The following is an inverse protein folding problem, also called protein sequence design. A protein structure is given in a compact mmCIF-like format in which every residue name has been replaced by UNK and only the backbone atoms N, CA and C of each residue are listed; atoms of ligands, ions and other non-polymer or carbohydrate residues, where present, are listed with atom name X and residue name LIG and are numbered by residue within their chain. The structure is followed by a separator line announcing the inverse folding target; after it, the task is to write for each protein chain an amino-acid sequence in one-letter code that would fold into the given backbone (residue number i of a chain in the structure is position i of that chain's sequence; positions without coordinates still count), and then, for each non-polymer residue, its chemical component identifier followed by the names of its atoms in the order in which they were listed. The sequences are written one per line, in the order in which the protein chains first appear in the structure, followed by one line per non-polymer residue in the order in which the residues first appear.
data_IF_703502094996
#
_entry.id   IF_703502094996
#
_cell.length_a   1.000
_cell.length_b   1.000
_cell.length_c   1.000
_cell.angle_alpha   90.00
_cell.angle_beta   90.00
_cell.angle_gamma   90.00
#
_symmetry.space_group_name_H-M   'P 1'
#
loop_
_entity.id
_entity.type
_entity.pdbx_description
1 polymer ?
#
# COMPACT_ATOMS: atom_id res chain seq x y z
N UNK A 1 6.70 18.99 -7.09
CA UNK A 1 5.73 19.21 -6.46
C UNK A 1 5.17 18.01 -5.83
N UNK A 2 4.93 18.88 -4.07
CA UNK A 2 4.13 17.87 -3.44
C UNK A 2 2.79 17.13 -3.37
N UNK A 3 2.75 15.62 -3.78
CA UNK A 3 1.85 15.29 -4.03
C UNK A 3 0.62 15.22 -3.18
N UNK A 4 -1.00 15.03 -3.58
CA UNK A 4 -1.90 15.41 -2.38
C UNK A 4 -2.17 13.75 -1.99
N UNK A 5 -1.82 12.66 -2.56
CA UNK A 5 -2.26 11.20 -2.68
C UNK A 5 -1.23 10.29 -2.45
N UNK A 6 -0.70 9.72 -1.52
CA UNK A 6 0.25 8.71 -2.01
C UNK A 6 -0.33 7.29 -1.78
N UNK A 7 -0.14 6.66 -2.73
CA UNK A 7 -0.99 5.14 -2.69
C UNK A 7 0.06 4.42 -2.49
N UNK A 8 -0.07 3.60 -1.69
CA UNK A 8 0.59 1.84 -1.84
C UNK A 8 -0.24 0.63 -2.06
N UNK A 9 0.47 -0.21 -2.66
CA UNK A 9 0.45 -1.53 -2.85
C UNK A 9 0.52 -2.35 -1.56
N UNK A 10 -0.15 -3.15 -1.22
CA UNK A 10 0.40 -4.14 0.01
C UNK A 10 1.16 -5.74 -0.26
N UNK A 11 1.25 -6.31 -0.86
CA UNK A 11 2.11 -7.34 -0.67
C UNK A 11 3.23 -6.85 -1.88
N UNK A 12 4.42 -7.11 -0.96
CA UNK A 12 5.99 -6.48 -1.58
C UNK A 12 6.51 -4.92 -1.44
N UNK A 13 5.46 -4.74 -1.06
CA UNK A 13 4.93 -2.60 -0.89
C UNK A 13 5.22 -2.47 0.19
N UNK A 14 3.97 -2.85 0.96
CA UNK A 14 3.73 -2.43 2.84
C UNK A 14 4.58 -3.35 3.73
N UNK A 15 3.94 -5.14 2.49
CA UNK A 15 4.47 -5.76 3.78
C UNK A 15 4.76 -7.07 3.21
N UNK A 16 5.34 -7.80 3.83
CA UNK A 16 5.93 -9.20 3.35
C UNK A 16 5.10 -10.28 4.15
N UNK A 17 4.71 -11.06 3.68
CA UNK A 17 3.34 -11.96 3.62
C UNK A 17 4.38 -13.11 3.70
N UNK A 18 5.52 -13.65 4.31
CA UNK A 18 6.08 -14.87 4.28
C UNK A 18 6.88 -15.08 3.02
N UNK A 19 6.98 -14.52 2.06
CA UNK A 19 7.14 -14.22 0.71
C UNK A 19 6.82 -14.59 -0.15
N UNK A 20 5.17 -14.93 0.30
CA UNK A 20 4.42 -14.56 -0.63
C UNK A 20 3.53 -13.68 -0.61
N UNK A 21 1.70 -13.69 -1.56
CA UNK A 21 0.99 -12.80 -1.41
C UNK A 21 -0.14 -13.21 -0.24
N UNK A 22 -0.41 -12.02 0.69
CA UNK A 22 -1.22 -12.53 1.69
C UNK A 22 -2.69 -13.21 1.33
N UNK A 23 -2.97 -13.62 0.48
CA UNK A 23 -4.20 -14.17 -0.06
C UNK A 23 -3.75 -15.94 -0.22
N UNK A 24 -2.38 -16.28 -0.05
CA UNK A 24 -2.25 -17.49 -0.20
C UNK A 24 -1.49 -17.91 1.64
N UNK A 25 -1.82 -16.79 2.44
CA UNK A 25 -1.76 -17.28 4.28
C UNK A 25 -2.66 -18.02 4.43
N UNK A 26 -2.83 -18.41 5.25
CA UNK A 26 -4.04 -19.89 5.98
C UNK A 26 -4.44 -18.95 7.46
N UNK A 27 -5.51 -18.40 7.45
CA UNK A 27 -6.34 -17.75 8.25
C UNK A 27 -6.59 -19.05 9.47
N UNK A 28 -6.46 -18.69 10.89
CA UNK A 28 -7.01 -17.37 11.46
C UNK A 28 -5.65 -16.53 11.80
N UNK A 29 -5.28 -15.21 11.68
CA UNK A 29 -4.42 -14.78 12.29
C UNK A 29 -4.37 -14.38 13.60
N UNK A 30 -3.52 -14.50 13.87
CA UNK A 30 -3.05 -13.94 15.45
C UNK A 30 -1.58 -13.20 16.09
N UNK A 31 -1.85 -13.05 16.91
CA UNK A 31 -0.80 -11.67 17.44
C UNK A 31 0.01 -12.29 18.98
N UNK A 32 1.60 -12.93 18.07
CA UNK A 32 2.01 -13.46 19.06
C UNK A 32 3.49 -12.56 19.40
N UNK A 33 3.98 -12.27 20.92
CA UNK A 33 4.58 -11.23 20.96
C UNK A 33 4.63 -9.98 20.24
N UNK A 34 3.80 -9.13 19.72
CA UNK A 34 4.02 -8.33 18.88
C UNK A 34 3.78 -8.95 17.38
N UNK A 35 4.24 -9.77 16.91
CA UNK A 35 4.20 -10.52 15.85
C UNK A 35 2.88 -10.80 14.86
N UNK A 36 3.13 -10.79 13.82
CA UNK A 36 1.58 -11.82 13.11
C UNK A 36 1.77 -12.87 12.47
N UNK A 37 1.25 -13.57 13.17
CA UNK A 37 1.02 -15.37 12.44
C UNK A 37 -0.26 -15.73 11.91
N UNK A 38 -0.12 -16.85 10.65
CA UNK A 38 -1.58 -17.10 10.10
C UNK A 38 -1.30 -18.84 10.94
N UNK A 39 -2.37 -19.42 10.79
CA UNK A 39 -2.46 -20.91 11.29
C UNK A 39 -1.29 -21.67 11.28
N UNK A 40 -0.72 -21.49 10.12
CA UNK A 40 0.63 -22.80 9.78
C UNK A 40 1.88 -21.93 10.22
N UNK A 41 1.97 -21.02 10.72
CA UNK A 41 3.05 -20.23 11.23
C UNK A 41 3.96 -19.34 10.42
N UNK A 42 3.19 -18.98 9.33
CA UNK A 42 3.97 -18.30 8.65
C UNK A 42 4.14 -16.86 9.27
N UNK A 43 4.75 -15.75 9.31
CA UNK A 43 4.45 -14.39 9.36
C UNK A 43 4.82 -13.42 8.35
N UNK A 44 3.77 -12.32 8.83
CA UNK A 44 3.55 -11.07 7.94
C UNK A 44 4.00 -10.12 8.68
N UNK A 45 4.70 -9.21 7.74
CA UNK A 45 5.66 -8.01 8.75
C UNK A 45 5.89 -7.18 7.56
N UNK A 46 5.36 -5.91 8.09
CA UNK A 46 5.76 -4.80 7.51
C UNK A 46 7.32 -4.11 7.12
N UNK A 47 7.66 -3.71 6.15
CA UNK A 47 8.69 -3.31 6.15
C UNK A 47 9.46 -2.70 6.91
N UNK A 48 10.78 -2.29 6.85
CA UNK A 48 11.22 -1.67 7.88
C UNK A 48 11.18 -0.35 7.63
N UNK A 49 10.84 0.95 8.90
CA UNK A 49 10.54 2.22 8.47
C UNK A 49 9.08 2.49 7.92
N UNK A 50 8.14 1.22 7.53
CA UNK A 50 7.21 1.73 6.94
C UNK A 50 6.05 2.50 8.04
N UNK A 51 6.15 2.23 8.98
CA UNK A 51 5.56 3.05 10.00
C UNK A 51 6.15 4.47 10.44
N UNK A 52 6.91 4.75 10.02
CA UNK A 52 7.58 5.98 10.11
C UNK A 52 7.26 6.93 8.78
N UNK A 53 7.34 6.49 7.46
CA UNK A 53 6.61 6.70 6.41
C UNK A 53 5.29 6.96 6.42
N UNK A 54 4.64 6.24 7.19
CA UNK A 54 2.92 6.59 7.17
C UNK A 54 3.04 8.15 8.61
N UNK A 55 3.31 7.60 9.14
CA UNK A 55 3.37 8.87 9.90
C UNK A 55 3.94 10.37 9.80
N UNK A 56 5.14 10.28 8.37
CA UNK A 56 5.16 11.96 7.84
C UNK A 56 4.37 11.85 7.09
N UNK A 57 3.90 11.43 6.69
CA UNK A 57 2.75 11.62 5.23
C UNK A 57 1.40 12.29 5.97
N UNK A 58 1.35 11.66 7.40
CA UNK A 58 0.29 12.20 8.13
C UNK A 58 0.62 13.40 8.32
N UNK A 59 1.38 13.58 9.01
CA UNK A 59 2.34 14.90 9.43
C UNK A 59 1.94 16.10 8.51
N UNK A 60 2.76 15.70 7.42
CA UNK A 60 2.69 16.78 6.23
C UNK A 60 1.15 16.70 5.36
N UNK A 61 0.26 16.31 6.22
CA UNK A 61 -1.46 16.56 5.90
C UNK A 61 -1.40 15.94 4.21
N UNK A 62 -0.91 14.87 3.95
CA UNK A 62 -1.03 14.08 2.69
C UNK A 62 -1.79 12.72 2.69
N UNK A 63 -2.81 12.84 2.14
CA UNK A 63 -3.66 11.58 2.37
C UNK A 63 -2.95 10.31 1.82
N UNK A 64 -3.34 9.37 2.36
CA UNK A 64 -2.85 7.95 2.02
C UNK A 64 -3.87 6.93 1.57
N UNK A 65 -3.36 6.38 0.89
CA UNK A 65 -4.70 4.98 0.24
C UNK A 65 -3.66 4.06 -0.34
N UNK A 66 -4.58 2.79 -0.28
CA UNK A 66 -4.38 1.61 -0.62
C UNK A 66 -4.64 1.28 -1.79
N UNK A 67 -4.58 0.70 -3.09
CA UNK A 67 -4.63 -0.09 -4.50
C UNK A 67 -3.88 -1.78 -3.89
N UNK A 68 -5.18 -2.88 -3.71
CA UNK A 68 -4.47 -3.86 -3.84
C UNK A 68 -5.42 -4.84 -5.13
N UNK A 69 -4.59 -5.98 -5.60
CA UNK A 69 -5.58 -6.79 -6.24
C UNK A 69 -5.75 -8.09 -5.35
N UNK A 70 -5.49 -8.20 -4.13
CA UNK A 70 -5.20 -9.56 -3.36
C UNK A 70 -6.86 -9.88 -3.87
N UNK A 71 -6.58 -11.36 -3.88
CA UNK A 71 -8.34 -11.93 -3.83
C UNK A 71 -9.13 -11.94 -2.55
N UNK A 72 -8.38 -11.71 -1.19
CA UNK A 72 -9.23 -12.09 -0.09
C UNK A 72 -8.76 -10.41 0.99
N UNK A 73 -9.82 -9.76 0.05
CA UNK A 73 -10.53 -8.07 0.73
C UNK A 73 -9.95 -7.94 2.11
N UNK A 74 -10.74 -9.26 2.84
CA UNK A 74 -11.06 -9.15 3.86
C UNK A 74 -10.04 -9.26 4.88
N UNK A 75 -9.55 -10.44 4.84
CA UNK A 75 -8.29 -10.55 5.14
C UNK A 75 -7.08 -9.69 5.41
N UNK A 76 -6.83 -8.61 3.96
CA UNK A 76 -5.69 -7.73 4.08
C UNK A 76 -6.22 -6.72 4.88
N UNK A 77 -7.80 -6.38 5.41
CA UNK A 77 -8.25 -5.44 5.82
C UNK A 77 -7.87 -6.19 7.25
N UNK A 78 -8.15 -7.48 7.91
CA UNK A 78 -7.70 -7.71 8.99
C UNK A 78 -6.56 -7.27 9.56
N UNK A 79 -5.65 -7.73 8.66
CA UNK A 79 -4.08 -7.44 8.97
C UNK A 79 -3.69 -6.38 9.03
N UNK A 80 -4.33 -5.19 8.33
CA UNK A 80 -4.30 -3.82 8.83
C UNK A 80 -4.81 -3.30 9.67
N UNK A 81 -5.66 -3.90 10.46
CA UNK A 81 -5.57 -3.76 11.83
C UNK A 81 -5.41 -4.13 12.86
N UNK A 82 -4.72 -5.90 12.71
CA UNK A 82 -3.65 -6.39 13.60
C UNK A 82 -2.48 -5.64 13.34
N UNK A 83 -1.68 -4.85 12.45
CA UNK A 83 -0.80 -4.14 12.38
C UNK A 83 -0.95 -2.63 13.26
N UNK A 84 -2.14 -2.53 13.26
CA UNK A 84 -2.41 -1.26 14.18
C UNK A 84 -2.05 0.09 12.67
N UNK A 85 -2.40 -0.05 11.72
CA UNK A 85 -1.91 1.06 10.69
C UNK A 85 -3.22 1.07 9.61
N UNK A 86 -4.31 0.60 9.81
CA UNK A 86 -5.36 0.97 8.95
C UNK A 86 -5.92 2.39 9.21
N UNK A 87 -5.57 3.03 10.31
CA UNK A 87 -6.07 3.97 10.44
C UNK A 87 -5.86 5.57 9.74
N UNK A 88 -4.33 5.24 8.94
CA UNK A 88 -3.55 5.85 8.21
C UNK A 88 -4.31 5.90 6.63
N UNK A 89 -4.99 4.94 6.66
CA UNK A 89 -5.35 5.37 5.02
C UNK A 89 -7.03 5.63 4.81
N UNK A 90 -6.86 6.89 4.55
CA UNK A 90 -8.28 7.40 4.26
C UNK A 90 -8.91 6.96 2.90
N UNK A 91 -8.25 6.26 2.32
CA UNK A 91 -9.21 5.38 0.83
C UNK A 91 -8.24 4.07 0.67
N UNK A 92 -9.45 3.00 0.79
CA UNK A 92 -9.14 1.59 0.73
C UNK A 92 -9.60 0.83 -0.81
N UNK A 93 -8.96 1.06 -1.55
CA UNK A 93 -9.38 0.34 -3.33
C UNK A 93 -8.91 -1.29 -3.01
N UNK A 94 -9.23 -2.26 -2.62
CA UNK A 94 -8.44 -3.54 -2.29
C UNK A 94 -9.66 -4.66 -2.96
N UNK A 95 -9.24 -4.89 -4.00
CA UNK A 95 -9.96 -6.36 -4.55
C UNK A 95 -9.60 -6.48 -5.61
N UNK A 96 -9.80 -7.85 -6.68
CA UNK A 96 -9.07 -8.37 -7.56
C UNK A 96 -9.76 -7.18 -8.84
N UNK A 97 -8.68 -7.54 -9.65
CA UNK A 97 -8.77 -6.47 -11.19
C UNK A 97 -7.94 -5.84 -11.36
N UNK A 98 -8.06 -5.06 -12.24
CA UNK A 98 -6.72 -3.63 -13.05
C UNK A 98 -6.80 -2.74 -11.61
N UNK A 99 -5.29 -2.58 -11.89
CA UNK A 99 -5.40 -1.13 -10.77
C UNK A 99 -5.97 -0.11 -11.85
N UNK A 100 -6.18 -0.05 -12.80
CA UNK A 100 -6.92 1.36 -13.46
C UNK A 100 -8.12 1.58 -12.59
N UNK A 101 -9.05 0.36 -12.55
CA UNK A 101 -10.08 0.82 -12.20
C UNK A 101 -9.67 1.32 -10.37
N UNK A 102 -9.29 0.71 -9.84
CA UNK A 102 -8.68 0.87 -8.23
C UNK A 102 -8.41 2.64 -8.48
N UNK A 103 -7.85 3.17 -9.52
CA UNK A 103 -7.46 4.41 -9.58
C UNK A 103 -8.51 5.36 -10.17
N UNK A 104 -9.54 5.29 -11.00
CA UNK A 104 -10.31 5.21 -11.49
C UNK A 104 -11.44 5.94 -9.93
N UNK A 105 -11.54 4.87 -9.50
CA UNK A 105 -12.13 5.14 -8.06
C UNK A 105 -11.77 6.18 -7.12
N UNK A 106 -10.16 6.01 -6.94
CA UNK A 106 -9.53 6.88 -6.04
C UNK A 106 -9.67 8.30 -6.49
N UNK A 107 -9.63 8.80 -7.71
CA UNK A 107 -9.99 9.46 -8.07
C UNK A 107 -11.48 10.35 -8.40
N UNK A 108 -12.39 9.41 -8.69
CA UNK A 108 -13.70 10.10 -8.18
C UNK A 108 -14.12 9.95 -6.56
N UNK A 109 -13.56 9.61 -5.45
CA UNK A 109 -13.61 9.45 -4.20
C UNK A 109 -12.78 10.57 -3.77
N UNK A 110 -11.82 10.90 -3.81
CA UNK A 110 -10.86 12.36 -3.75
C UNK A 110 -10.86 13.65 -4.17
N UNK A 111 -11.56 13.24 -5.38
CA UNK A 111 -11.81 14.40 -6.24
C UNK A 111 -10.58 15.34 -6.80
N UNK A 112 -9.48 14.62 -6.94
CA UNK A 112 -7.72 14.83 -7.08
C UNK A 112 -7.63 14.24 -8.54
N UNK A 113 -6.57 15.34 -9.18
CA UNK A 113 -6.23 14.67 -10.17
C UNK A 113 -5.21 13.80 -10.32
N UNK A 114 -5.03 12.71 -11.63
CA UNK A 114 -4.18 12.04 -11.48
C UNK A 114 -2.92 12.50 -10.79
N UNK A 115 -2.62 13.36 -11.33
CA UNK A 115 -0.98 14.02 -11.69
C UNK A 115 -0.86 14.96 -10.00
N UNK A 116 -1.67 14.56 -8.87
CA UNK A 116 -1.66 15.33 -7.62
C UNK A 116 -1.21 13.75 -7.10
N UNK A 117 -1.09 12.50 -7.58
CA UNK A 117 -1.00 11.20 -7.25
C UNK A 117 0.06 10.32 -7.59
N UNK A 118 0.66 9.68 -6.09
CA UNK A 118 2.26 8.87 -6.49
C UNK A 118 1.81 7.52 -6.37
N UNK A 119 2.26 6.55 -6.94
CA UNK A 119 1.91 5.10 -6.17
C UNK A 119 3.30 4.11 -6.40
N UNK A 120 3.59 3.16 -5.24
CA UNK A 120 4.31 2.58 -5.31
C UNK A 120 3.99 1.16 -5.22
N UNK A 121 4.73 0.71 -6.38
CA UNK A 121 3.73 -0.83 -6.62
C UNK A 121 5.31 -1.41 -6.87
N UNK A 122 5.36 -2.88 -6.46
CA UNK A 122 5.82 -3.78 -6.80
C UNK A 122 6.25 -4.33 -8.37
N UNK A 123 5.47 -4.42 -8.92
CA UNK A 123 4.78 -5.41 -10.35
C UNK A 123 5.02 -4.21 -11.33
N UNK A 124 5.68 -4.50 -12.39
CA UNK A 124 6.23 -3.68 -13.56
C UNK A 124 4.60 -3.71 -14.30
N UNK A 125 3.49 -4.62 -14.00
CA UNK A 125 2.20 -4.55 -14.73
C UNK A 125 1.49 -3.29 -14.42
N UNK A 126 1.90 -3.23 -13.10
CA UNK A 126 0.75 -2.18 -12.26
C UNK A 126 1.16 -0.87 -12.93
N UNK A 127 2.75 -0.36 -12.48
CA UNK A 127 3.47 0.67 -13.06
C UNK A 127 3.24 1.23 -14.58
N UNK A 128 3.39 0.29 -14.99
CA UNK A 128 2.87 0.98 -17.03
C UNK A 128 1.29 1.33 -17.11
N UNK A 129 -0.08 0.27 -16.76
CA UNK A 129 -1.31 0.88 -16.45
C UNK A 129 -1.59 1.67 -15.82
N UNK A 130 -1.07 2.17 -14.43
CA UNK A 130 -1.68 3.09 -13.86
C UNK A 130 -1.12 4.19 -14.29
N UNK A 131 0.28 4.36 -14.72
CA UNK A 131 1.40 5.53 -15.41
C UNK A 131 0.70 6.18 -16.76
N UNK A 132 0.13 5.15 -16.96
CA UNK A 132 -1.15 5.80 -18.72
C UNK A 132 -2.16 6.33 -18.54
N UNK A 133 -2.71 6.64 -16.71
CA UNK A 133 -3.29 7.67 -16.44
C UNK A 133 -3.23 8.96 -16.08
N UNK A 134 -1.53 9.26 -16.13
CA UNK A 134 -1.06 10.13 -15.23
C UNK A 134 -1.11 10.36 -13.98
N UNK A 135 -0.80 9.61 -13.39
CA UNK A 135 -0.22 9.07 -11.99
C UNK A 135 1.56 9.03 -12.23
N UNK A 136 1.89 9.51 -11.26
CA UNK A 136 3.15 9.14 -11.21
C UNK A 136 3.93 7.86 -10.02
N UNK A 137 4.25 7.22 -11.14
CA UNK A 137 4.15 5.29 -10.16
C UNK A 137 5.67 5.39 -10.06
N UNK A 138 5.97 5.05 -9.23
CA UNK A 138 7.19 3.97 -8.79
C UNK A 138 7.47 2.67 -8.45
N UNK A 139 8.43 2.17 -8.94
CA UNK A 139 8.75 0.92 -9.02
C UNK A 139 9.33 0.74 -7.68
N UNK A 140 9.17 -0.25 -7.00
CA UNK A 140 9.78 -0.55 -5.63
C UNK A 140 10.44 -2.16 -5.67
N UNK A 141 11.48 -2.49 -5.61
CA UNK A 141 11.88 -4.07 -5.75
C UNK A 141 10.78 -4.92 -4.79
N UNK A 142 11.52 -4.72 -3.54
CA UNK A 142 11.07 -5.12 -2.23
C UNK A 142 10.78 -4.26 -0.87
N UNK A 143 9.97 -3.78 -1.42
CA UNK A 143 9.05 -3.06 0.11
C UNK A 143 9.58 -1.95 -0.17
N UNK A 144 8.82 -0.88 0.06
CA UNK A 144 9.34 1.03 0.20
C UNK A 144 10.16 1.33 1.54
N UNK A 145 11.43 2.04 1.48
CA UNK A 145 11.83 2.33 2.26
C UNK A 145 11.70 3.97 2.57
N UNK A 146 12.10 4.64 3.73
CA UNK A 146 12.09 5.85 3.83
C UNK A 146 12.61 6.60 3.10
N UNK A 147 14.15 6.20 2.57
CA UNK A 147 14.61 7.27 1.65
C UNK A 147 14.22 7.23 0.29
N UNK A 148 13.66 6.50 0.04
CA UNK A 148 13.07 6.26 -1.93
C UNK A 148 11.70 7.19 -1.65
N UNK A 149 10.59 6.93 -0.75
CA UNK A 149 9.63 7.76 -0.31
C UNK A 149 9.57 8.96 -0.36
N UNK A 150 10.70 9.10 0.82
CA UNK A 150 11.20 10.90 0.50
C UNK A 150 11.54 11.72 -0.44
N UNK A 151 12.14 10.88 -0.78
CA UNK A 151 13.13 11.79 -2.51
C UNK A 151 11.65 11.76 -3.22
N UNK A 152 10.44 11.71 -3.30
CA UNK A 152 9.63 11.70 -4.41
C UNK A 152 8.24 13.27 -3.68
N UNK A 153 8.64 12.98 -2.18
CA UNK A 153 8.11 13.80 -1.41
C UNK A 153 8.64 15.54 -1.71
N UNK A 154 10.13 15.55 -1.84
CA UNK A 154 10.57 16.68 -1.75
C UNK A 154 11.13 17.05 -3.20
N UNK A 155 10.83 16.44 -4.22
CA UNK A 155 11.09 16.47 -5.64
C UNK A 155 10.72 17.88 -6.04
N UNK A 156 11.59 18.86 -6.51
CA UNK A 156 11.59 20.05 -7.32
C UNK A 156 10.95 20.22 -8.56
#
# INVERSE_FOLDING_TARGET
MTPKLVVFDLDFTLWDAAGTWCDHLNPPFEIVSGRIFDSMRAELKLYPGTIDILEELKHECIDIGIASRTGEPEWAKELLNLLNVREYFRYEEIYPGSKITHFKRLRNKSGLNYEDMIFFDDEPRNITEVSELGVKCILVKKGISPEVVRSYLTSR
#
